data_IF_049308506951
#
_entry.id   IF_049308506951
#
_cell.length_a   1.000
_cell.length_b   1.000
_cell.length_c   1.000
_cell.angle_alpha   90.00
_cell.angle_beta   90.00
_cell.angle_gamma   90.00
#
_symmetry.space_group_name_H-M   'P 1'
#
loop_
_entity.id
_entity.type
_entity.pdbx_description
1 polymer ?
#
# COMPACT_ATOMS: atom_id res chain seq x y z
N UNK A 1 5.81 4.03 -10.25
CA UNK A 1 4.77 3.66 -10.11
C UNK A 1 4.55 2.20 -10.76
N UNK A 2 3.92 1.10 -10.26
CA UNK A 2 3.59 -0.06 -10.37
C UNK A 2 2.51 -0.46 -11.84
N UNK A 3 2.67 -0.61 -12.95
CA UNK A 3 1.55 -0.66 -13.75
C UNK A 3 1.42 -1.98 -14.20
N UNK A 4 2.33 -3.15 -13.90
CA UNK A 4 2.22 -4.41 -14.69
C UNK A 4 3.19 -4.83 -13.95
N UNK A 5 3.55 -6.43 -13.94
CA UNK A 5 4.58 -7.43 -13.30
C UNK A 5 5.88 -7.15 -13.50
N UNK A 6 5.84 -6.74 -14.75
CA UNK A 6 7.70 -6.53 -15.06
C UNK A 6 8.47 -5.21 -14.23
N UNK A 7 7.25 -3.94 -13.97
CA UNK A 7 7.67 -2.68 -13.39
C UNK A 7 7.52 -3.42 -11.86
N UNK A 8 7.12 -4.06 -11.45
CA UNK A 8 7.02 -5.25 -9.99
C UNK A 8 8.13 -6.01 -10.06
N UNK A 9 8.82 -6.27 -10.98
CA UNK A 9 9.65 -7.26 -10.78
C UNK A 9 11.28 -6.54 -11.29
N UNK A 10 11.33 -5.51 -11.71
CA UNK A 10 11.93 -4.48 -11.45
C UNK A 10 12.38 -4.04 -10.19
N UNK A 11 10.83 -3.50 -9.58
CA UNK A 11 11.26 -2.93 -8.32
C UNK A 11 11.86 -3.98 -7.09
N UNK A 12 11.21 -5.16 -7.15
CA UNK A 12 11.77 -5.96 -6.64
C UNK A 12 13.32 -6.41 -6.36
N UNK A 13 14.04 -6.64 -8.22
CA UNK A 13 15.48 -6.39 -8.32
C UNK A 13 16.20 -5.19 -8.27
N UNK A 14 15.68 -3.45 -7.61
CA UNK A 14 15.98 -2.96 -7.07
C UNK A 14 16.76 -2.36 -5.39
N UNK A 15 15.73 -4.13 -5.02
CA UNK A 15 15.77 -4.22 -3.32
C UNK A 15 17.35 -4.50 -2.88
N UNK A 16 18.02 -3.67 -1.49
CA UNK A 16 19.04 -3.84 -1.28
C UNK A 16 18.84 -5.02 -0.36
N UNK A 17 19.05 -6.15 -0.10
CA UNK A 17 18.54 -6.88 1.05
C UNK A 17 19.36 -7.04 2.38
N UNK A 18 20.75 -6.45 1.94
CA UNK A 18 21.85 -6.68 3.01
C UNK A 18 21.81 -4.83 3.40
N UNK A 19 20.63 -4.04 3.42
CA UNK A 19 20.25 -2.92 4.13
C UNK A 19 19.35 -2.80 4.94
N UNK A 20 18.36 -4.09 4.88
CA UNK A 20 16.86 -3.81 5.38
C UNK A 20 17.14 -4.53 6.74
N UNK A 21 16.37 -3.86 7.41
CA UNK A 21 15.87 -4.14 8.95
C UNK A 21 14.96 -4.83 9.55
N UNK A 22 14.83 -6.11 10.12
CA UNK A 22 13.83 -6.87 10.22
C UNK A 22 13.11 -6.31 11.77
N UNK A 23 11.81 -5.64 11.07
CA UNK A 23 10.98 -5.58 12.45
C UNK A 23 10.50 -6.23 13.65
N UNK A 24 10.95 -7.11 13.38
CA UNK A 24 10.62 -8.73 14.57
C UNK A 24 11.72 -8.36 15.53
N UNK A 25 12.56 -8.53 14.87
CA UNK A 25 14.16 -8.26 15.66
C UNK A 25 15.18 -7.79 15.37
N UNK A 26 15.29 -6.94 14.75
CA UNK A 26 15.92 -5.91 14.85
C UNK A 26 17.16 -6.02 13.79
N UNK A 27 17.52 -7.20 13.47
CA UNK A 27 18.63 -7.54 12.26
C UNK A 27 18.77 -7.01 11.20
N UNK A 28 19.95 -6.59 11.14
CA UNK A 28 20.33 -5.88 9.61
C UNK A 28 20.65 -6.86 8.49
N UNK A 29 20.45 -6.76 7.26
CA UNK A 29 20.73 -7.71 5.86
C UNK A 29 21.04 -8.91 6.23
N UNK A 30 20.33 -9.96 7.20
CA UNK A 30 20.05 -11.26 7.26
C UNK A 30 18.72 -12.02 6.99
N UNK A 31 18.74 -11.55 5.57
CA UNK A 31 17.53 -11.94 4.56
C UNK A 31 17.69 -12.66 3.93
N UNK A 32 16.94 -13.60 3.17
CA UNK A 32 16.47 -14.95 2.25
C UNK A 32 15.48 -15.24 1.36
N UNK A 33 15.83 -14.77 0.07
CA UNK A 33 14.32 -14.78 -0.50
C UNK A 33 13.19 -16.62 -0.34
N UNK A 34 12.25 -16.40 0.38
CA UNK A 34 11.32 -17.52 0.67
C UNK A 34 10.44 -17.76 -0.28
N UNK A 35 9.88 -17.20 -1.45
CA UNK A 35 9.15 -17.43 -2.44
C UNK A 35 7.89 -16.17 -2.60
N UNK A 36 6.96 -16.60 -3.14
CA UNK A 36 5.76 -15.35 -3.69
C UNK A 36 4.46 -15.72 -3.35
N UNK A 37 4.16 -15.04 -3.65
CA UNK A 37 2.56 -14.97 -3.71
C UNK A 37 1.76 -14.57 -4.62
N UNK A 38 0.74 -14.91 -5.00
CA UNK A 38 -0.15 -13.91 -5.79
C UNK A 38 -1.27 -12.78 -5.71
N UNK A 39 -1.04 -11.92 -5.86
CA UNK A 39 -1.69 -10.93 -5.42
C UNK A 39 -2.68 -9.64 -6.56
N UNK A 40 -4.22 -9.95 -6.40
CA UNK A 40 -4.52 -8.73 -7.16
C UNK A 40 -4.27 -7.39 -6.65
N UNK A 41 -3.87 -6.20 -7.25
CA UNK A 41 -4.02 -4.88 -7.34
C UNK A 41 -4.62 -4.16 -8.15
N UNK A 42 -5.45 -2.91 -7.64
CA UNK A 42 -6.06 -2.59 -8.18
C UNK A 42 -4.68 -1.27 -8.72
N UNK A 43 -4.54 -0.70 -9.73
CA UNK A 43 -3.96 -0.08 -10.39
C UNK A 43 -4.85 1.58 -10.67
N UNK A 44 -4.18 2.48 -10.54
CA UNK A 44 -4.73 4.05 -10.70
C UNK A 44 -4.87 4.30 -12.17
N UNK A 45 -4.11 3.26 -13.15
CA UNK A 45 -3.54 4.06 -14.50
C UNK A 45 -5.65 3.39 -15.20
N UNK A 46 -6.14 4.42 -15.27
CA UNK A 46 -7.43 4.52 -15.91
C UNK A 46 -6.85 4.13 -17.70
N UNK A 47 -6.05 4.81 -17.70
CA UNK A 47 -5.82 5.15 -19.82
C UNK A 47 -5.58 3.60 -20.17
N UNK A 48 -5.12 2.53 -19.09
CA UNK A 48 -5.05 1.63 -19.71
C UNK A 48 -6.57 0.32 -19.88
N UNK A 49 -7.53 0.78 -19.52
CA UNK A 49 -8.80 -0.22 -19.27
C UNK A 49 -8.79 -1.64 -18.19
N UNK A 50 -7.88 -1.75 -18.09
CA UNK A 50 -7.15 -2.82 -17.33
C UNK A 50 -7.06 -2.12 -15.26
N UNK A 51 -7.98 -1.69 -14.80
CA UNK A 51 -7.33 -1.09 -13.13
C UNK A 51 -7.25 -2.11 -12.74
N UNK A 52 -6.96 -3.75 -12.95
CA UNK A 52 -7.07 -4.85 -12.03
C UNK A 52 -5.61 -6.06 -12.39
N UNK A 53 -4.95 -5.73 -11.90
CA UNK A 53 -3.32 -6.48 -12.50
C UNK A 53 -2.61 -7.24 -11.32
N UNK A 54 -2.83 -8.71 -11.76
CA UNK A 54 -2.11 -9.86 -10.57
C UNK A 54 -0.45 -9.63 -10.47
N UNK A 55 -0.22 -9.68 -9.30
CA UNK A 55 1.33 -9.82 -9.49
C UNK A 55 1.93 -10.50 -8.65
N UNK A 56 2.95 -11.50 -8.65
CA UNK A 56 3.90 -11.85 -7.61
C UNK A 56 4.50 -11.42 -6.75
N UNK A 57 3.84 -11.21 -5.63
CA UNK A 57 4.49 -10.71 -4.34
C UNK A 57 5.78 -11.14 -3.93
N UNK A 58 6.77 -10.75 -3.93
CA UNK A 58 8.27 -11.55 -3.33
C UNK A 58 7.89 -11.54 -1.65
N UNK A 59 8.27 -12.75 -0.63
CA UNK A 59 8.44 -12.55 0.24
C UNK A 59 9.93 -13.02 0.20
N UNK A 60 10.11 -12.61 1.66
CA UNK A 60 11.88 -12.31 2.02
C UNK A 60 11.65 -13.06 3.64
N UNK A 61 12.59 -14.17 4.49
CA UNK A 61 12.69 -14.65 5.29
C UNK A 61 13.88 -14.10 6.62
N UNK A 62 13.44 -13.70 7.44
CA UNK A 62 14.84 -13.44 8.48
C UNK A 62 15.28 -14.28 8.75
N UNK A 63 16.70 -14.84 8.58
CA UNK A 63 17.23 -15.89 9.05
C UNK A 63 17.75 -16.39 10.39
N UNK A 64 17.52 -14.98 11.17
CA UNK A 64 17.80 -15.62 12.24
C UNK A 64 16.16 -15.37 13.28
N UNK A 65 15.15 -14.54 13.24
CA UNK A 65 13.90 -14.76 14.11
C UNK A 65 13.01 -15.48 13.22
N UNK A 66 13.29 -16.30 11.92
CA UNK A 66 12.11 -17.11 11.16
C UNK A 66 10.84 -16.35 10.44
N UNK A 67 11.12 -14.71 11.10
CA UNK A 67 9.72 -14.14 10.52
C UNK A 67 10.28 -13.77 9.06
N UNK A 68 8.59 -13.79 8.21
CA UNK A 68 8.43 -13.60 7.29
C UNK A 68 7.90 -12.57 6.43
N UNK A 69 8.47 -11.34 5.67
CA UNK A 69 8.01 -10.39 5.29
C UNK A 69 7.88 -10.33 3.59
N UNK A 70 6.30 -9.64 3.17
CA UNK A 70 6.40 -9.38 2.12
C UNK A 70 7.03 -7.97 1.50
N UNK A 71 7.58 -7.90 0.31
CA UNK A 71 7.96 -6.80 -0.39
C UNK A 71 7.00 -6.20 -1.09
N UNK A 72 6.13 -5.40 -0.73
CA UNK A 72 5.11 -4.42 -1.33
C UNK A 72 6.12 -2.87 -1.85
N UNK A 73 6.01 -2.06 -3.00
CA UNK A 73 5.95 -0.74 -3.31
C UNK A 73 5.11 -0.15 -2.09
N UNK A 74 5.80 1.38 -1.90
CA UNK A 74 5.21 2.01 -0.50
C UNK A 74 3.92 2.61 -1.25
N UNK A 75 3.07 2.79 -2.48
CA UNK A 75 2.31 3.52 -3.03
C UNK A 75 1.15 2.03 -2.77
N UNK A 76 1.25 0.70 -2.58
CA UNK A 76 1.04 -0.16 -1.83
C UNK A 76 -0.28 -0.77 -0.36
N UNK A 77 -1.53 -0.49 -0.63
CA UNK A 77 -1.74 -0.53 1.09
C UNK A 77 -1.53 -2.49 1.25
N UNK A 78 -0.58 -2.45 2.37
CA UNK A 78 -1.13 -3.89 3.09
C UNK A 78 -1.92 -4.25 3.46
N UNK A 79 -2.01 -5.92 3.11
CA UNK A 79 -3.21 -6.88 3.33
C UNK A 79 -4.42 -6.55 2.47
N UNK A 80 -4.81 -5.38 1.45
CA UNK A 80 -5.51 -5.08 0.86
C UNK A 80 -5.06 -5.37 -1.25
N UNK A 81 -5.85 -4.97 -1.94
CA UNK A 81 -5.83 -4.67 -3.34
C UNK A 81 -5.51 -3.34 -3.88
N UNK A 82 -5.34 -2.40 -2.86
CA UNK A 82 -5.86 -0.96 -3.01
C UNK A 82 -4.25 -0.37 -3.03
N UNK A 83 -4.67 0.69 -3.97
CA UNK A 83 -3.38 2.09 -3.50
C UNK A 83 -3.43 2.87 -2.85
N UNK A 84 -2.84 3.62 -1.99
CA UNK A 84 -2.86 4.56 -1.27
C UNK A 84 -4.10 5.51 -2.02
N UNK A 85 -3.45 5.72 -3.31
CA UNK A 85 -4.29 6.80 -4.45
C UNK A 85 -5.47 6.46 -4.22
N UNK A 86 -5.80 5.34 -4.21
CA UNK A 86 -7.31 4.47 -4.77
C UNK A 86 -8.40 4.95 -3.45
N UNK A 87 -7.43 4.83 -2.50
CA UNK A 87 -8.30 4.82 -1.27
C UNK A 87 -8.35 6.44 -1.19
N UNK A 88 -7.40 7.42 -1.50
CA UNK A 88 -8.05 8.81 -2.03
C UNK A 88 -8.87 9.06 -2.45
N UNK A 89 -8.92 8.89 -3.59
CA UNK A 89 -10.62 8.86 -4.54
C UNK A 89 -11.33 8.78 -3.82
N UNK A 90 -11.27 6.73 -3.29
CA UNK A 90 -13.13 6.21 -2.34
C UNK A 90 -13.16 7.55 -1.44
N UNK A 91 -12.19 8.16 -0.90
CA UNK A 91 -12.79 9.60 0.62
C UNK A 91 -13.62 10.83 -0.45
N UNK A 92 -12.67 11.03 -1.43
CA UNK A 92 -12.54 12.64 -1.77
C UNK A 92 -14.06 12.43 -3.34
N UNK A 93 -14.25 11.48 -3.73
CA UNK A 93 -15.19 11.33 -4.98
C UNK A 93 -16.74 10.95 -4.32
N UNK A 94 -17.73 11.25 -4.88
CA UNK A 94 -18.60 10.61 -4.98
C UNK A 94 -18.99 8.74 -5.26
N UNK A 95 -19.71 7.76 -4.80
CA UNK A 95 -19.57 6.82 -4.97
C UNK A 95 -19.90 6.17 -6.54
N UNK A 96 -20.32 7.38 -7.13
CA UNK A 96 -21.27 7.11 -8.33
C UNK A 96 -20.33 7.98 -9.32
N UNK A 97 -19.37 8.61 -8.91
CA UNK A 97 -18.30 8.70 -9.72
C UNK A 97 -17.81 7.46 -10.89
N UNK A 98 -17.61 8.44 -11.99
CA UNK A 98 -17.22 7.03 -13.28
C UNK A 98 -16.27 6.44 -12.95
N UNK A 99 -14.76 7.27 -12.68
CA UNK A 99 -13.87 6.42 -12.17
C UNK A 99 -14.08 5.78 -10.79
N UNK A 100 -14.74 5.87 -9.48
CA UNK A 100 -14.74 4.82 -8.67
C UNK A 100 -15.93 3.90 -9.06
N UNK A 101 -16.57 3.86 -10.22
CA UNK A 101 -17.23 2.74 -10.60
C UNK A 101 -16.33 1.86 -11.85
N UNK A 102 -15.72 2.02 -12.22
CA UNK A 102 -14.81 1.40 -13.33
C UNK A 102 -13.76 0.57 -12.80
N UNK A 103 -13.41 0.26 -11.36
CA UNK A 103 -12.75 0.04 -10.52
C UNK A 103 -13.13 -1.70 -10.26
N UNK A 104 -14.58 -1.70 -10.32
CA UNK A 104 -15.35 -3.28 -10.31
C UNK A 104 -15.07 -3.35 -8.51
N UNK A 105 -14.92 -2.40 -7.79
CA UNK A 105 -14.93 -2.70 -5.81
C UNK A 105 -16.29 -2.76 -5.66
N UNK A 106 -16.67 -3.70 -4.76
CA UNK A 106 -17.77 -4.15 -4.15
C UNK A 106 -18.16 -2.58 -3.52
N UNK A 107 -19.56 -1.97 -3.72
CA UNK A 107 -19.88 -0.62 -3.40
C UNK A 107 -19.55 -0.77 -1.96
N UNK A 108 -19.85 -2.41 -0.88
CA UNK A 108 -20.18 -2.44 0.02
C UNK A 108 -18.78 -1.88 0.92
N UNK A 109 -17.49 -2.54 0.00
CA UNK A 109 -16.50 -1.99 0.24
C UNK A 109 -15.71 -0.61 0.36
N UNK A 110 -17.02 0.17 -0.50
CA UNK A 110 -16.28 1.90 -1.01
C UNK A 110 -16.34 2.28 0.19
N UNK A 111 -17.85 2.04 0.65
CA UNK A 111 -18.55 2.65 1.54
C UNK A 111 -18.08 2.25 3.14
N UNK A 112 -17.83 0.82 3.52
CA UNK A 112 -16.61 1.00 4.62
C UNK A 112 -15.36 1.62 4.71
N UNK A 113 -14.30 1.73 3.94
CA UNK A 113 -13.33 2.35 3.67
C UNK A 113 -13.58 3.82 3.70
N UNK A 114 -14.65 4.21 2.91
CA UNK A 114 -14.90 5.65 3.25
C UNK A 114 -15.00 6.36 4.75
N UNK A 115 -16.31 5.27 5.29
CA UNK A 115 -16.60 5.43 6.82
C UNK A 115 -15.26 5.60 7.51
N UNK A 116 -14.51 4.70 7.78
CA UNK A 116 -13.26 4.66 8.16
C UNK A 116 -12.79 5.72 8.22
N UNK A 117 -11.87 6.36 7.13
CA UNK A 117 -10.78 6.91 6.85
C UNK A 117 -11.78 8.41 7.11
N UNK A 118 -12.83 8.75 6.75
CA UNK A 118 -13.46 9.72 7.55
C UNK A 118 -13.89 10.03 8.74
N UNK A 119 -14.03 9.09 9.75
CA UNK A 119 -13.92 9.10 10.94
C UNK A 119 -12.53 9.94 11.65
N UNK A 120 -11.55 8.98 10.76
CA UNK A 120 -9.93 9.34 11.47
C UNK A 120 -10.05 10.67 10.84
N UNK A 121 -9.71 11.13 9.73
CA UNK A 121 -9.79 12.50 9.29
C UNK A 121 -10.87 13.66 10.06
N UNK A 122 -11.73 13.31 10.70
CA UNK A 122 -12.60 14.17 11.46
C UNK A 122 -12.39 14.24 12.33
N UNK A 123 -11.34 13.08 13.21
CA UNK A 123 -10.54 13.20 14.93
C UNK A 123 -9.19 13.98 14.68
N UNK A 124 -8.76 13.70 13.47
CA UNK A 124 -7.23 14.10 13.45
C UNK A 124 -6.94 15.98 12.89
N UNK A 125 -7.68 16.20 11.66
CA UNK A 125 -7.64 17.01 11.13
C UNK A 125 -9.05 17.71 10.59
N UNK A 126 -10.22 18.21 11.87
CA UNK A 126 -11.13 18.55 11.34
C UNK A 126 -11.71 19.22 9.97
N UNK A 127 -10.77 20.40 9.87
CA UNK A 127 -10.74 21.04 8.16
C UNK A 127 -10.47 20.46 7.10
N UNK A 128 -10.14 19.26 7.46
CA UNK A 128 -9.77 18.17 6.02
C UNK A 128 -10.55 18.49 4.68
N UNK A 129 -11.76 18.83 4.71
CA UNK A 129 -12.21 18.58 3.40
C UNK A 129 -11.64 20.29 2.78
N UNK A 130 -11.38 21.58 3.48
CA UNK A 130 -10.99 22.75 3.21
C UNK A 130 -9.59 22.49 3.07
N UNK A 131 -8.82 21.26 3.21
CA UNK A 131 -7.33 20.73 2.96
C UNK A 131 -7.11 20.91 1.47
N UNK A 132 -6.17 21.92 0.92
CA UNK A 132 -5.64 21.90 -0.39
C UNK A 132 -4.79 21.23 -0.85
N UNK A 133 -4.01 20.14 0.15
CA UNK A 133 -2.26 19.68 -0.25
C UNK A 133 -2.73 18.18 0.04
N UNK A 134 -3.29 17.92 -0.99
CA UNK A 134 -3.99 16.14 -0.95
C UNK A 134 -2.37 15.40 -1.06
N UNK A 135 -1.30 15.67 -1.31
CA UNK A 135 -0.30 14.99 -0.94
C UNK A 135 -0.06 14.50 0.21
N UNK A 136 -0.43 15.58 1.29
CA UNK A 136 -0.82 15.01 2.83
C UNK A 136 -1.87 14.27 3.66
N UNK A 137 -2.93 14.70 2.73
CA UNK A 137 -4.00 13.36 3.13
C UNK A 137 -3.89 12.29 2.57
N UNK A 138 -2.99 11.72 1.10
CA UNK A 138 -2.56 11.02 1.04
C UNK A 138 -1.39 10.42 2.09
N UNK A 139 -0.33 11.01 2.50
CA UNK A 139 0.86 10.66 3.67
C UNK A 139 -0.05 10.25 4.71
N UNK A 140 -1.41 10.95 5.15
CA UNK A 140 -2.12 10.71 6.70
C UNK A 140 -2.31 8.93 6.52
N UNK A 141 -2.83 8.78 5.10
CA UNK A 141 -3.13 7.00 4.43
C UNK A 141 -2.16 6.07 5.41
N UNK A 142 -0.94 6.36 5.06
CA UNK A 142 0.06 5.15 5.62
C UNK A 142 0.42 5.26 6.95
N UNK A 143 -0.82 6.25 7.70
CA UNK A 143 -0.62 5.56 9.05
C UNK A 143 -1.79 4.10 9.64
N UNK A 144 -1.25 2.89 10.02
CA UNK A 144 -1.42 2.24 10.07
C UNK A 144 -2.94 1.78 10.80
N UNK A 145 -3.10 2.60 11.61
CA UNK A 145 -4.30 2.66 12.55
C UNK A 145 -5.90 3.02 12.30
N UNK A 146 -5.74 3.80 10.82
CA UNK A 146 -6.95 4.26 10.18
C UNK A 146 -6.92 2.98 9.51
N UNK A 147 -6.55 2.36 8.80
CA UNK A 147 -6.89 1.38 8.04
C UNK A 147 -7.27 0.03 8.42
N UNK A 148 -6.46 -0.64 9.79
CA UNK A 148 -6.29 -1.65 9.80
C UNK A 148 -6.55 -1.51 11.82
N UNK A 149 -6.87 -0.79 12.23
CA UNK A 149 -6.86 -0.55 13.99
C UNK A 149 -5.69 -0.72 14.52
N UNK A 150 -5.83 -0.93 15.68
CA UNK A 150 -4.17 -0.78 16.47
C UNK A 150 -3.81 -2.12 16.79
N UNK A 151 -4.64 -3.32 16.35
CA UNK A 151 -4.11 -4.84 17.15
C UNK A 151 -3.17 -5.88 15.94
N UNK A 152 -2.70 -4.58 15.07
CA UNK A 152 -1.63 -5.52 13.82
C UNK A 152 -0.31 -4.62 13.72
N UNK A 153 0.46 -5.33 14.33
CA UNK A 153 2.07 -4.87 14.00
C UNK A 153 2.16 -4.81 12.56
N UNK A 154 2.33 -3.17 12.75
CA UNK A 154 3.10 -2.85 10.56
C UNK A 154 4.43 -3.41 10.69
N UNK A 155 5.10 -3.87 9.94
CA UNK A 155 6.15 -4.09 9.26
C UNK A 155 6.43 -3.29 8.27
N UNK A 156 7.43 -2.21 8.71
CA UNK A 156 7.67 -0.96 7.97
C UNK A 156 8.65 -1.30 6.80
N UNK A 157 9.29 -2.85 6.73
CA UNK A 157 9.83 -3.39 5.64
C UNK A 157 8.53 -3.69 4.40
N UNK A 158 7.47 -3.88 4.65
CA UNK A 158 6.61 -3.74 3.46
C UNK A 158 6.30 -2.33 2.41
N UNK A 159 7.22 -1.40 2.87
CA UNK A 159 7.35 0.01 2.33
C UNK A 159 8.15 0.43 1.56
N UNK A 160 9.28 0.03 0.90
CA UNK A 160 10.59 0.56 0.79
C UNK A 160 9.97 1.33 -1.12
N UNK A 161 10.42 2.83 -0.90
CA UNK A 161 10.36 3.67 -1.74
C UNK A 161 11.82 3.67 -2.99
N UNK A 162 11.73 3.29 -4.07
CA UNK A 162 13.49 3.27 -4.86
C UNK A 162 13.82 4.82 -4.77
N UNK A 163 12.58 5.63 -4.26
CA UNK A 163 13.79 7.14 -4.38
C UNK A 163 14.39 7.12 -2.52
N UNK A 164 14.58 6.51 -1.65
CA UNK A 164 14.55 6.72 -0.35
C UNK A 164 16.06 6.01 -0.37
N UNK A 165 16.48 4.53 -1.09
CA UNK A 165 17.55 4.81 -0.88
C UNK A 165 18.75 4.96 -1.56
N UNK A 166 18.61 6.65 -1.95
CA UNK A 166 20.00 7.63 -2.62
C UNK A 166 19.63 8.60 -1.72
N UNK A 167 19.59 8.69 -0.51
CA UNK A 167 19.84 9.54 0.54
C UNK A 167 20.75 9.14 1.65
#
# INVERSE_FOLDING_TARGET
>A
MILNENDYQAFVASIDLLSLHCPVCGVVGLFILYGHYKRFVIIDDISSGDCKIQIPVQRIQCTQCRSTHSLLPTNFVPYTQFTYLFIYYIVTLDENDDLITSFEVALQTIRKVKARVIEFWDSLFPDWRNFKQDDLKIESLKRHDILFGSTRSYCELCVLSPTEAQL
#
